data_IF_713747665232
#
_entry.id   IF_713747665232
#
_cell.length_a   1.000
_cell.length_b   1.000
_cell.length_c   1.000
_cell.angle_alpha   90.00
_cell.angle_beta   90.00
_cell.angle_gamma   90.00
#
_symmetry.space_group_name_H-M   'P 1'
#
loop_
_entity.id
_entity.type
_entity.pdbx_description
1 polymer ?
#
# COMPACT_ATOMS: atom_id res chain seq x y z
N UNK A 1 -4.34 17.41 -11.94
CA UNK A 1 -3.05 16.99 -12.22
C UNK A 1 -3.65 16.26 -11.48
N UNK A 2 -3.26 14.74 -11.23
CA UNK A 2 -3.72 13.49 -10.35
C UNK A 2 -2.06 12.72 -9.56
N UNK A 3 -1.93 13.30 -8.81
CA UNK A 3 -0.89 12.81 -7.90
C UNK A 3 -1.32 11.59 -7.38
N UNK A 4 -0.62 10.52 -7.37
CA UNK A 4 -0.60 9.32 -6.64
C UNK A 4 -0.50 10.17 -5.20
N UNK A 5 -1.48 9.34 -4.32
CA UNK A 5 -1.68 9.90 -2.65
C UNK A 5 -0.84 9.35 -1.84
N UNK A 6 0.75 9.09 -2.39
CA UNK A 6 1.72 8.42 -1.71
C UNK A 6 2.56 9.54 -0.74
N UNK A 7 2.99 10.37 -1.30
CA UNK A 7 3.89 11.47 -0.61
C UNK A 7 2.67 12.62 0.04
N UNK A 8 1.58 11.82 0.72
CA UNK A 8 0.79 12.48 1.71
C UNK A 8 1.33 12.36 3.10
N UNK A 9 2.84 13.40 3.48
CA UNK A 9 2.92 12.97 4.73
C UNK A 9 2.54 13.90 5.61
N UNK A 10 1.42 14.65 6.04
CA UNK A 10 0.59 15.34 7.11
C UNK A 10 0.97 14.70 8.23
N UNK A 11 1.87 15.65 9.46
CA UNK A 11 2.46 16.84 9.43
C UNK A 11 4.04 17.17 9.34
N UNK A 12 4.61 16.10 9.06
CA UNK A 12 5.65 15.99 8.85
C UNK A 12 7.15 16.06 7.76
N UNK A 13 6.50 16.22 6.38
CA UNK A 13 7.30 16.04 5.28
C UNK A 13 6.44 16.04 4.01
N UNK A 14 6.81 16.89 2.81
CA UNK A 14 6.23 16.58 1.44
C UNK A 14 5.68 18.09 1.22
N UNK A 15 5.12 17.42 -0.50
CA UNK A 15 4.25 18.55 -0.77
C UNK A 15 3.31 18.92 -0.52
N UNK A 16 2.43 18.57 -0.28
CA UNK A 16 0.76 18.51 1.00
C UNK A 16 1.55 19.61 1.87
N UNK A 17 2.59 19.20 2.77
CA UNK A 17 3.24 19.95 3.98
C UNK A 17 3.32 22.17 3.47
N UNK A 18 4.19 22.05 2.42
CA UNK A 18 4.51 23.35 1.82
C UNK A 18 2.73 23.86 1.08
N UNK A 19 1.96 23.50 0.98
CA UNK A 19 1.05 23.71 0.22
C UNK A 19 0.07 23.51 1.53
N UNK A 20 -0.40 23.16 2.54
CA UNK A 20 -0.71 23.71 3.90
C UNK A 20 -0.51 24.55 4.54
N UNK A 21 0.72 24.73 4.89
CA UNK A 21 1.26 26.34 5.18
C UNK A 21 0.93 27.61 4.44
N UNK A 22 0.79 27.17 3.28
CA UNK A 22 0.19 28.14 2.19
C UNK A 22 -1.60 28.59 2.72
N UNK A 23 -2.22 27.41 2.76
CA UNK A 23 -3.85 27.49 3.19
C UNK A 23 -3.29 28.46 4.80
N UNK A 24 -2.58 27.92 5.83
CA UNK A 24 -2.65 28.12 7.15
C UNK A 24 -2.47 29.86 7.09
N UNK A 25 -1.70 30.32 6.23
CA UNK A 25 -1.25 31.55 6.00
C UNK A 25 -2.24 32.51 5.20
N UNK A 26 -3.00 32.21 4.57
CA UNK A 26 -4.52 32.08 3.91
C UNK A 26 -5.48 32.38 4.78
N UNK A 27 -5.98 32.03 5.23
CA UNK A 27 -6.49 31.59 6.84
C UNK A 27 -6.70 32.45 7.55
N UNK A 28 -5.36 33.36 7.68
CA UNK A 28 -5.45 34.18 8.71
C UNK A 28 -6.05 35.50 8.14
N UNK A 29 -6.21 35.60 7.18
CA UNK A 29 -7.23 36.90 6.72
C UNK A 29 -8.98 36.95 7.15
N UNK A 30 -8.94 37.59 8.22
CA UNK A 30 -10.03 37.76 8.20
C UNK A 30 -11.64 36.87 7.57
N UNK A 31 -11.31 37.43 5.90
CA UNK A 31 -12.57 37.53 5.09
C UNK A 31 -12.25 35.85 4.56
N UNK A 32 -11.39 35.20 4.83
CA UNK A 32 -11.05 33.72 4.61
C UNK A 32 -12.01 32.84 5.95
N UNK A 33 -12.34 32.17 5.23
CA UNK A 33 -13.76 30.79 6.59
C UNK A 33 -12.86 29.81 6.44
N UNK A 34 -12.38 29.43 5.68
CA UNK A 34 -11.57 28.44 5.22
C UNK A 34 -11.12 27.63 3.76
N UNK A 35 -9.93 27.24 3.73
CA UNK A 35 -9.29 26.96 2.47
C UNK A 35 -8.85 25.19 2.23
N UNK A 36 -9.56 24.46 1.87
CA UNK A 36 -9.70 22.97 1.33
C UNK A 36 -8.84 22.94 0.06
N UNK A 37 -7.75 21.89 0.30
CA UNK A 37 -7.58 21.07 -1.01
C UNK A 37 -7.72 19.23 -0.80
N UNK A 38 -8.81 18.77 -2.10
CA UNK A 38 -8.95 17.61 -2.04
C UNK A 38 -8.29 17.13 -2.52
N UNK A 39 -7.49 16.15 -2.51
CA UNK A 39 -6.49 14.89 -3.31
C UNK A 39 -6.65 14.34 -4.37
N UNK A 40 -7.95 14.39 -4.33
CA UNK A 40 -8.35 12.88 -5.17
C UNK A 40 -8.36 11.65 -4.24
N UNK A 41 -8.95 10.65 -5.42
CA UNK A 41 -8.50 9.17 -5.30
C UNK A 41 -7.81 8.77 -6.81
N UNK A 42 -6.72 8.52 -6.75
CA UNK A 42 -5.63 8.63 -8.13
C UNK A 42 -5.96 7.41 -9.00
N UNK A 43 -7.23 6.25 -8.10
CA UNK A 43 -7.03 5.29 -8.87
C UNK A 43 -8.70 5.18 -9.77
N UNK A 44 -9.72 6.18 -9.43
CA UNK A 44 -10.86 6.44 -10.08
C UNK A 44 -10.49 7.01 -11.72
N UNK A 45 -11.45 6.32 -12.99
CA UNK A 45 -11.68 6.84 -13.86
C UNK A 45 -12.72 7.62 -14.34
N UNK A 46 -12.71 9.24 -14.07
CA UNK A 46 -14.17 9.75 -14.22
C UNK A 46 -13.44 10.71 -14.77
N UNK A 47 -14.35 11.88 -15.07
CA UNK A 47 -14.16 12.75 -15.58
C UNK A 47 -13.24 14.21 -14.18
N UNK A 48 -13.86 14.24 -13.81
CA UNK A 48 -13.50 15.21 -12.29
C UNK A 48 -12.10 14.41 -11.59
N UNK A 49 -11.47 13.39 -12.21
CA UNK A 49 -10.30 12.80 -11.67
C UNK A 49 -9.06 13.94 -11.34
N UNK A 50 -8.62 14.55 -10.22
CA UNK A 50 -7.40 15.21 -9.46
C UNK A 50 -7.61 15.73 -8.41
N UNK A 51 -6.47 16.58 -8.38
CA UNK A 51 -6.63 17.42 -7.35
C UNK A 51 -8.00 18.70 -7.36
N UNK A 52 -8.52 19.12 -6.38
CA UNK A 52 -9.32 20.16 -6.70
C UNK A 52 -8.82 21.13 -5.13
N UNK A 53 -8.95 22.89 -5.45
CA UNK A 53 -9.14 23.20 -4.49
C UNK A 53 -10.04 24.45 -4.21
N UNK A 54 -10.41 24.64 -2.69
CA UNK A 54 -11.89 25.21 -2.64
C UNK A 54 -12.09 25.61 -1.46
N UNK A 55 -11.36 27.58 -1.81
CA UNK A 55 -11.69 28.06 -0.77
C UNK A 55 -12.91 28.76 -0.78
N UNK A 56 -13.36 29.27 0.33
CA UNK A 56 -14.79 29.38 1.05
C UNK A 56 -14.62 31.17 1.89
N UNK A 57 -15.01 31.82 1.52
CA UNK A 57 -14.76 33.20 1.56
C UNK A 57 -15.97 34.04 1.96
N UNK A 58 -16.24 34.96 3.22
CA UNK A 58 -17.19 35.93 2.97
C UNK A 58 -17.39 36.67 1.94
N UNK A 59 -18.75 36.36 1.36
CA UNK A 59 -19.13 37.01 -0.08
C UNK A 59 -18.12 38.08 -0.29
N UNK A 60 -16.94 37.36 -1.25
CA UNK A 60 -15.64 38.22 -1.44
C UNK A 60 -15.52 37.19 -2.46
N UNK A 61 -16.31 37.00 -3.73
CA UNK A 61 -15.85 36.01 -4.64
C UNK A 61 -14.52 36.39 -5.64
N UNK A 62 -14.48 37.07 -5.59
CA UNK A 62 -12.76 37.62 -6.31
C UNK A 62 -11.85 37.31 -5.44
N UNK A 63 -12.14 37.46 -4.47
CA UNK A 63 -11.01 36.39 -3.36
C UNK A 63 -10.95 35.29 -3.35
N UNK A 64 -12.16 34.79 -3.36
CA UNK A 64 -12.14 33.23 -3.48
C UNK A 64 -11.08 32.39 -5.01
N UNK A 65 -11.68 33.17 -5.82
CA UNK A 65 -10.75 33.10 -7.24
C UNK A 65 -9.13 33.20 -7.30
N UNK A 66 -8.67 34.61 -6.74
CA UNK A 66 -7.24 34.94 -6.19
C UNK A 66 -6.67 33.07 -5.52
N UNK A 67 -6.87 33.29 -4.48
CA UNK A 67 -6.52 32.17 -3.23
C UNK A 67 -6.90 30.33 -4.45
N UNK A 68 -7.98 30.37 -5.64
CA UNK A 68 -7.74 29.16 -5.45
C UNK A 68 -6.98 29.21 -6.99
N UNK A 69 -6.57 30.37 -7.53
CA UNK A 69 -5.42 30.63 -8.69
C UNK A 69 -4.08 29.81 -7.91
N UNK A 70 -4.07 30.79 -7.00
CA UNK A 70 -2.84 31.05 -6.59
C UNK A 70 -2.17 29.84 -5.87
N UNK A 71 -3.16 28.63 -5.32
CA UNK A 71 -2.66 27.70 -4.60
C UNK A 71 -2.62 26.39 -5.88
N UNK A 72 -3.23 26.53 -6.98
CA UNK A 72 -3.81 25.60 -8.31
C UNK A 72 -2.08 25.77 -8.98
N UNK A 73 -1.59 27.15 -9.10
CA UNK A 73 -0.48 27.10 -9.60
C UNK A 73 1.01 26.56 -8.55
N UNK A 74 1.01 26.81 -7.02
CA UNK A 74 2.13 26.03 -6.53
C UNK A 74 1.82 24.63 -6.67
N UNK A 75 0.57 23.95 -6.58
CA UNK A 75 0.75 22.66 -6.22
C UNK A 75 0.95 22.31 -8.09
N UNK A 76 0.85 23.36 -8.86
CA UNK A 76 1.38 22.67 -10.68
C UNK A 76 2.99 22.17 -10.46
N UNK A 77 3.28 23.65 -9.81
CA UNK A 77 4.73 23.56 -9.69
C UNK A 77 5.12 22.13 -8.77
N UNK A 78 4.56 21.89 -7.82
CA UNK A 78 5.07 20.80 -6.98
C UNK A 78 4.68 19.63 -7.79
N UNK A 79 4.10 19.57 -8.72
CA UNK A 79 3.28 18.21 -9.48
C UNK A 79 4.49 16.99 -9.60
N UNK A 80 5.84 17.36 -9.81
CA UNK A 80 6.90 16.53 -9.56
C UNK A 80 7.45 15.47 -8.39
N UNK A 81 7.35 16.40 -7.28
CA UNK A 81 7.52 16.08 -5.94
C UNK A 81 6.73 14.68 -5.39
N UNK A 82 5.45 15.20 -5.89
CA UNK A 82 4.08 14.08 -5.81
C UNK A 82 4.91 12.72 -5.97
N UNK A 83 5.76 12.36 -7.33
CA UNK A 83 6.11 10.72 -7.45
C UNK A 83 6.91 10.19 -7.42
N UNK A 84 6.29 9.08 -6.45
CA UNK A 84 6.94 8.17 -5.12
C UNK A 84 8.29 7.78 -6.43
N UNK A 85 9.14 7.61 -5.65
CA UNK A 85 10.47 7.09 -5.27
C UNK A 85 10.14 5.35 -5.34
N UNK A 86 10.04 3.96 -6.47
CA UNK A 86 9.89 3.31 -6.16
C UNK A 86 10.82 2.37 -6.79
N UNK A 87 11.42 1.20 -5.99
CA UNK A 87 12.08 0.30 -6.44
C UNK A 87 11.25 -0.62 -6.99
N UNK A 88 12.31 -1.65 -8.43
CA UNK A 88 10.97 -2.67 -8.91
C UNK A 88 11.59 -3.98 -8.40
N UNK A 89 10.43 -4.57 -8.51
CA UNK A 89 10.46 -5.99 -8.11
C UNK A 89 11.93 -6.29 -7.58
N UNK A 90 12.09 -6.96 -8.41
CA UNK A 90 13.52 -7.80 -8.43
C UNK A 90 14.94 -7.24 -7.97
N UNK A 91 14.86 -5.83 -8.19
CA UNK A 91 16.23 -5.00 -7.39
C UNK A 91 15.53 -5.24 -6.15
N UNK A 92 14.18 -5.13 -5.61
CA UNK A 92 14.23 -4.69 -3.92
C UNK A 92 14.53 -6.27 -3.58
N UNK A 93 13.71 -7.26 -4.32
CA UNK A 93 13.90 -8.68 -3.36
C UNK A 93 15.41 -8.85 -3.79
N UNK A 94 16.70 -8.66 -4.05
CA UNK A 94 17.70 -8.53 -4.22
C UNK A 94 18.87 -8.22 -2.97
N UNK A 95 18.18 -6.52 -2.79
CA UNK A 95 18.50 -5.67 -2.17
C UNK A 95 18.26 -6.26 -0.86
N UNK A 96 16.82 -6.75 -0.59
CA UNK A 96 16.73 -7.25 0.92
C UNK A 96 17.19 -8.48 1.30
N UNK A 97 17.60 -9.31 0.10
CA UNK A 97 18.55 -11.06 0.22
C UNK A 97 19.85 -10.02 0.37
N UNK A 98 20.34 -9.12 -0.20
CA UNK A 98 21.97 -8.49 0.36
C UNK A 98 22.07 -8.09 1.47
N UNK A 99 20.82 -6.99 1.50
CA UNK A 99 21.25 -6.32 3.33
C UNK A 99 21.52 -7.39 4.38
N UNK A 100 22.76 -7.10 5.02
CA UNK A 100 23.29 -7.00 6.19
C UNK A 100 22.90 -6.35 7.57
N UNK A 101 21.66 -5.63 7.21
CA UNK A 101 21.43 -4.81 8.21
C UNK A 101 20.40 -5.34 9.67
N UNK A 102 19.58 -6.78 9.16
CA UNK A 102 18.87 -7.12 9.73
C UNK A 102 17.33 -7.16 8.81
N UNK A 103 16.28 -7.00 9.88
CA UNK A 103 14.96 -7.25 9.07
C UNK A 103 14.45 -6.25 8.28
N UNK A 104 14.70 -6.80 6.68
CA UNK A 104 13.92 -5.37 5.77
C UNK A 104 12.43 -5.81 5.17
N UNK A 105 12.27 -5.06 5.19
CA UNK A 105 10.45 -4.80 4.30
C UNK A 105 10.37 -4.77 3.29
N UNK A 106 9.45 -5.40 2.28
CA UNK A 106 9.29 -4.88 1.03
C UNK A 106 8.00 -4.52 1.44
N UNK A 107 7.35 -3.19 1.25
CA UNK A 107 6.35 -2.51 0.93
C UNK A 107 5.50 -2.98 -0.56
N UNK A 108 4.89 -3.38 -0.58
CA UNK A 108 3.88 -3.79 -1.82
C UNK A 108 3.00 -2.23 -1.71
N UNK A 109 3.21 -1.46 -2.53
CA UNK A 109 2.22 -0.53 -2.79
C UNK A 109 1.29 -0.67 -3.65
N UNK A 110 0.80 -1.27 -4.67
CA UNK A 110 0.33 -1.41 -5.42
C UNK A 110 -0.99 -2.56 -5.23
N UNK A 111 -0.98 -3.04 -3.95
CA UNK A 111 -2.27 -4.15 -3.86
C UNK A 111 -2.52 -4.04 -2.83
N UNK A 112 -2.49 -2.74 -1.78
CA UNK A 112 -3.17 -2.21 -0.67
C UNK A 112 -4.64 -1.80 -0.32
N UNK A 113 -5.23 -2.72 0.60
CA UNK A 113 -6.76 -3.14 0.25
C UNK A 113 -7.45 -1.44 0.70
N UNK A 114 -6.74 -0.75 1.69
CA UNK A 114 -7.30 0.57 2.17
C UNK A 114 -7.77 1.35 0.60
N UNK A 115 -6.88 1.15 -0.38
CA UNK A 115 -6.66 2.05 -1.50
C UNK A 115 -7.73 1.04 -2.71
N UNK A 116 -8.58 -0.22 -2.24
CA UNK A 116 -10.13 -0.64 -2.44
C UNK A 116 -9.27 -1.74 -3.49
N UNK A 117 -7.86 -2.41 -3.13
CA UNK A 117 -7.29 -3.28 -3.72
C UNK A 117 -8.05 -5.25 -3.04
N UNK A 118 -7.82 -5.99 -3.81
CA UNK A 118 -8.20 -7.57 -3.99
C UNK A 118 -6.98 -8.32 -2.49
N UNK A 119 -5.94 -7.53 -2.65
CA UNK A 119 -4.76 -8.24 -1.54
C UNK A 119 -4.38 -9.62 -2.28
N UNK A 120 -4.60 -10.14 -3.28
CA UNK A 120 -4.28 -11.59 -4.29
C UNK A 120 -3.17 -10.87 -5.04
N UNK A 121 -2.19 -10.10 -5.03
CA UNK A 121 -1.36 -9.83 -6.14
C UNK A 121 -0.05 -10.63 -5.22
N UNK A 122 0.90 -11.83 -6.62
CA UNK A 122 1.88 -12.71 -6.04
C UNK A 122 2.94 -12.09 -7.00
N UNK A 123 3.57 -10.63 -7.29
CA UNK A 123 4.41 -10.61 -8.14
C UNK A 123 5.73 -10.60 -6.70
N UNK A 124 5.70 -9.68 -5.36
CA UNK A 124 6.81 -10.05 -4.64
C UNK A 124 7.31 -11.34 -4.24
N UNK A 125 5.98 -12.79 -4.34
CA UNK A 125 6.58 -13.61 -3.75
C UNK A 125 6.95 -14.63 -5.07
N UNK A 126 6.65 -14.46 -6.24
CA UNK A 126 7.59 -14.99 -7.12
C UNK A 126 8.58 -14.49 -7.59
N UNK A 127 9.00 -13.53 -7.09
CA UNK A 127 10.25 -12.59 -7.50
C UNK A 127 11.47 -13.62 -6.23
N UNK A 128 10.93 -13.36 -4.91
CA UNK A 128 11.23 -14.11 -4.01
C UNK A 128 11.65 -15.55 -3.77
N UNK A 129 10.69 -16.15 -4.91
CA UNK A 129 10.98 -17.56 -4.75
C UNK A 129 12.07 -17.57 -5.58
N UNK A 130 11.64 -17.25 -7.34
CA UNK A 130 13.06 -17.06 -8.21
C UNK A 130 14.50 -17.22 -7.79
N UNK A 131 14.49 -15.86 -6.90
CA UNK A 131 15.68 -15.93 -6.20
C UNK A 131 16.06 -16.77 -4.87
N UNK A 132 15.67 -17.81 -4.29
CA UNK A 132 15.64 -18.91 -3.32
C UNK A 132 15.46 -18.03 -2.40
N UNK A 133 14.98 -16.97 -1.83
CA UNK A 133 15.20 -16.33 -0.38
C UNK A 133 14.60 -17.00 0.78
N UNK A 134 15.98 -16.57 1.85
CA UNK A 134 15.23 -16.92 3.01
C UNK A 134 15.00 -16.44 3.91
N UNK A 135 14.36 -17.13 5.16
CA UNK A 135 13.60 -16.42 6.50
C UNK A 135 12.94 -15.61 6.11
N UNK A 136 11.79 -15.62 5.29
CA UNK A 136 10.69 -14.60 4.72
C UNK A 136 9.69 -14.90 5.57
N UNK A 137 8.81 -13.72 5.69
CA UNK A 137 6.79 -13.65 5.85
C UNK A 137 6.79 -13.16 5.51
N UNK A 138 5.66 -13.30 5.04
CA UNK A 138 4.51 -12.69 3.40
C UNK A 138 3.19 -12.42 4.31
N UNK A 139 2.97 -11.24 4.07
CA UNK A 139 1.33 -10.68 5.05
C UNK A 139 1.16 -9.64 3.77
N UNK A 140 -0.12 -10.11 3.22
CA UNK A 140 -1.26 -11.73 3.44
C UNK A 140 -1.52 -11.14 1.58
N UNK A 141 -2.12 -12.99 1.32
CA UNK A 141 -2.65 -12.68 0.09
C UNK A 141 -4.17 -13.22 0.75
N UNK A 142 -4.81 -12.42 0.21
CA UNK A 142 -6.13 -12.74 0.47
C UNK A 142 -6.75 -14.01 -0.68
N UNK A 143 -7.13 -15.26 -0.46
CA UNK A 143 -7.57 -16.57 -1.23
C UNK A 143 -8.17 -17.50 -0.75
N UNK A 144 -9.45 -17.13 0.17
CA UNK A 144 -10.43 -18.32 0.43
C UNK A 144 -10.46 -19.77 -0.15
N UNK A 145 -10.32 -19.55 -1.15
CA UNK A 145 -10.27 -21.15 -1.85
C UNK A 145 -9.01 -21.82 -1.19
N UNK A 146 -7.62 -21.18 -1.15
CA UNK A 146 -6.36 -21.66 -1.03
C UNK A 146 -7.18 -21.89 1.08
N UNK A 147 -7.31 -21.07 1.43
CA UNK A 147 -7.60 -21.11 3.07
C UNK A 147 -8.61 -22.18 2.88
N UNK A 148 -9.39 -22.30 2.40
CA UNK A 148 -10.14 -23.56 2.49
C UNK A 148 -9.60 -24.72 2.40
N UNK A 149 -8.92 -24.77 0.89
CA UNK A 149 -7.69 -26.23 0.42
C UNK A 149 -7.23 -26.04 1.83
N UNK A 150 -6.10 -25.56 2.43
CA UNK A 150 -5.38 -25.48 3.39
C UNK A 150 -5.54 -26.34 4.70
N UNK A 151 -7.04 -25.63 5.20
CA UNK A 151 -8.00 -26.44 6.43
C UNK A 151 -8.63 -27.96 6.17
N UNK A 152 -8.63 -28.16 4.86
CA UNK A 152 -8.97 -29.65 4.52
C UNK A 152 -8.03 -30.40 4.39
N UNK A 153 -6.60 -30.02 4.01
CA UNK A 153 -4.96 -30.75 4.16
C UNK A 153 -4.98 -31.27 5.90
N UNK A 154 -5.06 -29.84 6.69
CA UNK A 154 -5.00 -30.02 7.91
C UNK A 154 -3.44 -29.69 7.69
N UNK A 155 -3.13 -29.38 9.20
CA UNK A 155 -1.49 -28.69 10.02
C UNK A 155 -0.45 -29.84 9.54
N UNK A 156 0.63 -29.52 8.95
CA UNK A 156 1.41 -30.84 8.87
C UNK A 156 1.91 -31.20 8.11
N UNK A 157 0.65 -31.50 6.97
CA UNK A 157 0.66 -32.17 5.17
C UNK A 157 0.71 -31.28 4.38
N UNK A 158 1.23 -31.58 3.20
CA UNK A 158 1.56 -30.78 2.19
C UNK A 158 0.42 -30.66 1.47
N UNK A 159 0.81 -29.88 0.90
CA UNK A 159 -0.24 -29.42 -0.41
C UNK A 159 0.09 -28.67 -1.58
N UNK A 160 0.03 -28.45 -3.16
CA UNK A 160 -0.33 -27.60 -4.06
C UNK A 160 -0.90 -26.68 -4.12
N UNK A 161 -1.06 -25.54 -4.23
CA UNK A 161 -2.23 -24.44 -4.23
C UNK A 161 -1.62 -23.50 -5.70
N UNK A 162 -2.59 -22.59 -6.00
CA UNK A 162 -2.46 -21.85 -7.38
C UNK A 162 -2.93 -20.22 -6.57
N UNK A 163 -1.65 -19.69 -5.68
CA UNK A 163 -2.21 -18.40 -5.12
C UNK A 163 -2.15 -17.41 -5.97
N UNK A 164 -2.99 -16.34 -5.29
CA UNK A 164 -3.27 -15.50 -5.77
C UNK A 164 -3.45 -15.27 -7.42
N UNK A 165 -3.79 -13.45 -7.66
CA UNK A 165 -4.18 -13.09 -9.06
C UNK A 165 -5.18 -13.88 -9.31
N UNK A 166 -6.60 -14.14 -9.00
CA UNK A 166 -7.46 -15.11 -9.36
C UNK A 166 -8.30 -14.03 -10.50
N UNK A 167 -8.12 -12.97 -10.04
CA UNK A 167 -9.00 -12.18 -11.08
C UNK A 167 -7.82 -11.42 -12.73
N UNK A 168 -6.58 -12.06 -12.50
CA UNK A 168 -5.78 -12.07 -13.73
C UNK A 168 -5.83 -10.95 -14.45
N UNK A 169 -5.95 -9.98 -13.65
CA UNK A 169 -5.87 -8.37 -14.03
C UNK A 169 -4.05 -7.89 -13.99
N UNK A 170 -3.89 -8.15 -13.31
CA UNK A 170 -2.35 -7.84 -12.87
C UNK A 170 -0.98 -9.07 -12.49
N UNK A 171 -1.48 -10.14 -13.10
CA UNK A 171 -0.51 -11.43 -13.15
C UNK A 171 -1.29 -12.53 -13.07
N UNK A 172 -0.57 -13.77 -13.10
CA UNK A 172 -1.33 -14.83 -12.95
C UNK A 172 -1.06 -15.72 -12.24
N UNK A 173 -1.90 -16.69 -11.33
CA UNK A 173 -1.87 -17.58 -10.31
C UNK A 173 0.03 -18.37 -9.91
N UNK A 174 0.46 -18.11 -8.69
CA UNK A 174 1.99 -18.90 -9.18
C UNK A 174 1.54 -20.16 -8.08
N UNK A 175 1.85 -21.09 -8.82
CA UNK A 175 1.52 -22.85 -8.79
C UNK A 175 2.94 -22.82 -7.41
N UNK A 176 2.75 -23.32 -5.90
CA UNK A 176 3.75 -23.77 -5.24
C UNK A 176 2.83 -24.83 -4.17
N UNK A 177 3.84 -25.50 -4.11
CA UNK A 177 3.92 -26.71 -3.11
C UNK A 177 4.85 -26.16 -1.96
N UNK A 178 4.32 -26.99 -0.67
CA UNK A 178 4.21 -26.17 0.90
C UNK A 178 3.33 -27.01 1.91
N UNK A 179 3.23 -26.72 2.69
CA UNK A 179 3.49 -27.37 4.12
C UNK A 179 2.16 -26.67 4.94
N UNK A 180 1.22 -27.03 5.56
CA UNK A 180 -0.02 -26.60 6.26
C UNK A 180 0.91 -25.69 7.34
N UNK A 181 1.35 -24.56 7.88
CA UNK A 181 2.34 -24.76 9.49
C UNK A 181 1.04 -24.14 10.39
N UNK A 182 -0.01 -23.59 9.95
CA UNK A 182 -0.69 -23.21 11.19
C UNK A 182 -2.17 -22.77 10.18
N UNK A 183 -3.22 -22.93 11.42
CA UNK A 183 -4.86 -22.59 11.01
C UNK A 183 -5.29 -21.40 12.21
N UNK A 184 -5.96 -20.25 12.04
CA UNK A 184 -6.62 -19.70 12.75
C UNK A 184 -7.48 -18.92 12.01
N UNK A 185 -8.28 -18.05 13.31
CA UNK A 185 -9.88 -17.54 13.14
C UNK A 185 -9.43 -16.36 12.48
N UNK A 186 -8.17 -15.84 12.24
CA UNK A 186 -7.82 -14.77 12.02
C UNK A 186 -8.31 -13.09 12.74
N UNK A 187 -8.43 -13.76 14.26
CA UNK A 187 -8.82 -12.46 15.02
C UNK A 187 -8.01 -12.32 15.79
N UNK A 188 -7.55 -11.00 15.63
CA UNK A 188 -6.31 -10.39 16.57
C UNK A 188 -6.12 -8.96 17.16
N UNK A 189 -5.45 -8.13 17.84
CA UNK A 189 -5.62 -6.54 18.16
C UNK A 189 -4.56 -6.02 17.96
N UNK A 190 -4.95 -4.99 17.73
CA UNK A 190 -3.30 -4.29 17.42
C UNK A 190 -2.66 -3.86 18.45
N UNK A 191 -1.23 -3.51 18.54
CA UNK A 191 -0.53 -2.93 19.77
C UNK A 191 0.40 -2.20 19.59
N UNK A 192 0.66 -1.37 17.95
CA UNK A 192 1.43 -0.84 17.72
C UNK A 192 0.48 0.98 18.12
N UNK A 193 1.64 1.62 18.16
CA UNK A 193 1.21 3.20 18.15
C UNK A 193 -0.07 3.28 17.39
N UNK A 194 -0.08 3.19 15.62
CA UNK A 194 -0.97 3.04 15.30
C UNK A 194 -2.31 2.07 15.47
N UNK A 195 -3.40 2.74 15.46
CA UNK A 195 -4.32 1.95 15.55
C UNK A 195 -4.49 0.75 16.99
N UNK A 196 -3.84 1.15 18.01
CA UNK A 196 -3.65 0.29 18.91
C UNK A 196 -4.77 0.22 19.76
N UNK A 197 -5.33 -1.37 19.76
CA UNK A 197 -7.03 -1.56 20.93
C UNK A 197 -7.64 -2.00 19.86
N UNK A 198 -7.16 -1.36 18.72
CA UNK A 198 -8.76 -1.83 17.54
C UNK A 198 -8.37 -3.63 17.06
N UNK A 199 -9.59 -3.92 16.79
CA UNK A 199 -9.86 -5.57 16.46
C UNK A 199 -10.07 -5.52 15.09
N UNK A 200 -9.05 -6.28 14.96
CA UNK A 200 -9.10 -6.86 13.32
C UNK A 200 -9.16 -8.46 13.43
N UNK A 201 -10.25 -8.41 12.27
CA UNK A 201 -10.68 -10.23 11.77
C UNK A 201 -10.54 -10.36 9.93
N UNK A 202 -9.78 -11.03 9.86
CA UNK A 202 -9.34 -11.50 8.48
C UNK A 202 -9.96 -12.38 7.78
N UNK A 203 -11.12 -13.44 8.96
CA UNK A 203 -11.53 -14.40 8.54
C UNK A 203 -10.89 -15.41 8.43
N UNK A 204 -10.83 -16.88 8.35
CA UNK A 204 -10.01 -18.26 8.44
C UNK A 204 -9.18 -18.14 8.16
N UNK A 205 -7.62 -17.95 7.94
CA UNK A 205 -6.16 -17.80 7.79
C UNK A 205 -5.66 -18.89 7.96
N UNK A 206 -4.56 -19.17 7.16
CA UNK A 206 -3.64 -20.05 7.21
C UNK A 206 -2.19 -19.47 7.10
N UNK A 207 -0.88 -19.97 7.73
CA UNK A 207 0.97 -20.01 7.24
C UNK A 207 0.67 -21.10 6.26
N UNK A 208 0.94 -20.84 5.09
CA UNK A 208 1.68 -21.74 4.26
C UNK A 208 2.66 -21.61 3.99
N UNK A 209 3.49 -22.59 4.45
CA UNK A 209 5.64 -22.52 3.94
C UNK A 209 5.39 -23.19 2.98
N UNK A 210 6.30 -22.46 2.17
CA UNK A 210 6.91 -23.22 0.63
C UNK A 210 8.59 -22.60 0.95
N UNK A 211 8.81 -23.67 0.59
CA UNK A 211 10.91 -23.33 0.76
C UNK A 211 11.18 -22.64 2.49
N UNK A 212 11.81 -21.75 1.99
CA UNK A 212 11.97 -20.94 3.27
C UNK A 212 10.90 -19.31 3.75
N UNK A 213 9.86 -19.28 3.22
CA UNK A 213 8.58 -18.21 2.66
C UNK A 213 8.17 -18.61 3.46
N UNK A 214 7.14 -17.82 4.63
CA UNK A 214 6.17 -18.00 5.41
C UNK A 214 5.02 -17.44 4.72
N UNK A 215 3.93 -17.54 4.23
CA UNK A 215 3.21 -17.00 3.26
C UNK A 215 1.96 -17.06 4.37
N UNK A 216 1.25 -15.49 4.80
CA UNK A 216 0.03 -15.86 5.48
C UNK A 216 -1.19 -15.55 4.38
N UNK A 217 -2.21 -16.49 4.35
CA UNK A 217 -3.48 -16.49 3.56
C UNK A 217 -4.68 -16.26 4.43
N UNK A 218 -5.49 -15.51 4.03
CA UNK A 218 -6.70 -15.03 4.23
C UNK A 218 -8.14 -15.12 3.63
N UNK A 219 -9.04 -15.51 4.34
CA UNK A 219 -10.38 -15.10 3.56
C UNK A 219 -10.76 -13.51 3.24
N UNK A 220 -10.57 -12.44 4.19
CA UNK A 220 -10.87 -11.45 4.11
C UNK A 220 -9.33 -10.36 4.29
N UNK A 221 -9.31 -9.35 3.32
CA UNK A 221 -8.39 -8.51 3.44
C UNK A 221 -7.87 -7.33 4.25
N UNK A 222 -7.09 -7.22 4.56
CA UNK A 222 -6.56 -6.22 5.43
C UNK A 222 -5.10 -5.57 5.48
N UNK A 223 -5.01 -3.96 5.33
CA UNK A 223 -3.53 -3.53 4.97
C UNK A 223 -3.02 -3.78 6.08
N UNK A 224 -1.60 -4.25 6.09
CA UNK A 224 -0.93 -5.06 7.26
C UNK A 224 -0.27 -3.53 7.94
N UNK A 225 -1.01 -3.42 8.45
CA UNK A 225 -0.13 -1.73 9.15
C UNK A 225 0.33 -2.13 10.72
N UNK A 226 -0.05 -3.02 11.44
CA UNK A 226 0.63 -4.20 12.15
C UNK A 226 0.84 -5.38 12.53
N UNK A 227 2.36 -5.72 12.85
CA UNK A 227 3.03 -7.06 12.91
C UNK A 227 2.37 -7.92 13.61
N UNK A 228 1.17 -7.34 14.49
CA UNK A 228 0.35 -8.77 14.97
C UNK A 228 0.06 -9.61 13.80
N UNK A 229 -0.28 -9.05 12.84
CA UNK A 229 -1.25 -10.08 12.12
C UNK A 229 0.00 -10.90 11.79
N UNK A 230 1.44 -10.94 11.97
CA UNK A 230 2.27 -12.04 11.98
C UNK A 230 2.30 -13.00 13.11
N UNK A 231 2.29 -12.27 14.36
CA UNK A 231 2.63 -12.69 15.46
C UNK A 231 1.27 -13.62 16.14
N UNK A 232 0.36 -13.26 15.49
CA UNK A 232 -1.31 -13.79 15.66
C UNK A 232 -1.10 -15.59 14.58
N UNK A 233 -0.29 -15.54 13.50
CA UNK A 233 0.20 -16.76 12.83
C UNK A 233 1.53 -17.47 13.14
N UNK A 234 2.44 -17.25 14.67
CA UNK A 234 2.89 -17.71 15.07
C UNK A 234 4.59 -17.53 14.24
N UNK A 235 4.51 -16.19 13.76
CA UNK A 235 5.60 -15.61 13.23
C UNK A 235 6.23 -14.42 14.26
N UNK A 236 7.17 -14.37 14.72
CA UNK A 236 7.74 -13.36 14.82
C UNK A 236 8.46 -12.36 14.25
N UNK A 237 8.03 -11.23 13.43
CA UNK A 237 8.21 -10.49 12.48
C UNK A 237 9.89 -9.70 12.83
N UNK A 238 10.10 -9.78 13.83
CA UNK A 238 11.46 -8.86 14.13
C UNK A 238 12.91 -10.09 13.80
N UNK A 239 12.42 -11.42 13.98
CA UNK A 239 13.55 -12.69 13.62
C UNK A 239 13.62 -13.18 12.25
N UNK A 240 12.22 -12.41 10.97
CA UNK A 240 12.60 -12.62 9.48
C UNK A 240 13.46 -11.46 9.31
N UNK A 241 14.35 -11.93 7.92
CA UNK A 241 15.50 -11.59 7.30
C UNK A 241 14.80 -10.23 6.55
N UNK A 242 13.59 -10.98 6.10
CA UNK A 242 12.54 -10.37 4.89
C UNK A 242 11.37 -10.43 5.14
N UNK A 243 10.54 -9.29 5.32
CA UNK A 243 8.68 -9.39 5.33
C UNK A 243 8.40 -8.71 4.27
N UNK A 244 7.24 -9.31 4.06
CA UNK A 244 6.56 -8.44 2.64
C UNK A 244 5.22 -7.95 3.46
N UNK A 245 4.77 -6.80 2.89
CA UNK A 245 3.18 -6.26 3.65
C UNK A 245 2.62 -5.84 2.75
N UNK A 246 1.37 -5.20 2.38
CA UNK A 246 0.51 -4.44 1.20
C UNK A 246 0.17 -3.49 1.94
N UNK A 247 0.82 -2.55 1.88
CA UNK A 247 0.69 -1.06 2.40
C UNK A 247 1.65 -0.30 2.15
N UNK A 248 1.26 1.19 2.27
CA UNK A 248 2.70 2.26 2.40
C UNK A 248 3.27 2.22 3.84
N UNK A 249 4.72 2.56 2.94
CA UNK A 249 5.24 2.95 4.28
C UNK A 249 4.96 3.67 5.50
N UNK A 250 4.32 4.96 5.18
CA UNK A 250 3.50 6.00 6.41
C UNK A 250 2.39 5.35 6.89
N UNK A 251 2.00 3.96 6.50
CA UNK A 251 0.76 3.35 7.32
C UNK A 251 1.14 2.62 8.10
N UNK A 252 2.11 1.89 8.28
CA UNK A 252 3.78 1.31 9.19
C UNK A 252 4.21 1.10 9.71
N UNK A 253 4.85 2.16 9.46
CA UNK A 253 6.33 2.53 10.27
C UNK A 253 6.61 2.45 11.06
N UNK A 254 5.80 3.39 11.90
CA UNK A 254 5.35 3.37 13.05
C UNK A 254 5.44 2.32 14.11
N UNK A 255 4.77 1.16 13.65
CA UNK A 255 4.04 -0.02 13.96
C UNK A 255 5.46 -0.91 14.00
N UNK A 256 5.96 -0.93 12.93
CA UNK A 256 7.00 -1.86 12.35
C UNK A 256 8.81 -1.16 13.13
N UNK A 257 8.77 -0.54 13.97
CA UNK A 257 9.84 0.65 14.37
C UNK A 257 11.21 -0.81 14.80
N UNK A 258 11.19 -1.97 14.24
CA UNK A 258 12.19 -3.19 14.58
C UNK A 258 12.84 -3.25 12.79
N UNK A 259 12.05 -2.84 12.27
CA UNK A 259 12.67 -2.85 11.12
C UNK A 259 13.47 -1.72 10.62
N UNK A 260 14.40 -2.74 9.87
CA UNK A 260 16.00 -1.88 9.32
C UNK A 260 16.25 -0.93 8.24
N UNK A 261 15.35 -1.56 7.40
CA UNK A 261 15.13 -0.69 6.01
C UNK A 261 13.65 -1.10 5.73
N UNK A 262 12.92 -0.05 5.00
CA UNK A 262 12.07 -0.50 4.43
C UNK A 262 12.20 0.15 2.73
N UNK A 263 11.26 -0.74 2.12
CA UNK A 263 11.66 -0.43 0.19
C UNK A 263 10.15 -0.39 0.05
N UNK A 264 9.75 0.68 -0.56
CA UNK A 264 8.39 0.73 -1.57
C UNK A 264 8.59 0.07 -3.08
N UNK A 265 7.74 -0.83 -3.09
CA UNK A 265 8.13 -1.28 -4.49
C UNK A 265 6.99 -1.25 -5.66
N UNK A 266 7.54 -0.99 -6.31
CA UNK A 266 6.26 -0.83 -7.61
C UNK A 266 6.35 -2.09 -8.52
N UNK A 267 5.36 -3.22 -7.88
CA UNK A 267 5.24 -4.34 -7.64
C UNK A 267 3.70 -4.24 -8.69
N UNK A 268 3.21 -5.30 -9.72
CA UNK A 268 2.26 -5.27 -10.37
C UNK A 268 0.41 -5.09 -9.74
N UNK A 269 -0.03 -4.30 -9.63
CA UNK A 269 -1.38 -4.10 -8.69
C UNK A 269 -2.30 -3.50 -8.69
N UNK A 270 -4.01 -3.53 -8.50
CA UNK A 270 -4.84 -2.55 -8.82
C UNK A 270 -4.77 -1.07 -8.60
N UNK A 271 -3.76 -1.13 -7.34
CA UNK A 271 -3.14 0.67 -6.34
C UNK A 271 -2.07 0.88 -6.89
N UNK A 272 -1.50 0.36 -8.28
CA UNK A 272 -0.02 0.50 -8.77
C UNK A 272 -0.19 1.96 -8.83
N UNK A 273 0.90 2.86 -8.41
CA UNK A 273 1.17 4.22 -8.11
C UNK A 273 2.01 4.61 -9.81
N UNK A 274 2.07 3.46 -10.40
CA UNK A 274 2.49 4.19 -12.10
C UNK A 274 1.18 4.33 -12.64
N UNK A 275 0.59 5.25 -12.95
CA UNK A 275 -0.45 5.76 -13.65
C UNK A 275 -0.52 5.23 -14.90
N UNK A 276 0.53 5.33 -15.73
CA UNK A 276 0.63 4.40 -17.03
C UNK A 276 0.15 3.46 -17.10
N UNK A 277 0.03 2.35 -16.07
CA UNK A 277 -0.08 0.78 -16.44
C UNK A 277 -1.75 0.70 -16.44
N UNK A 278 -2.99 1.72 -15.88
CA UNK A 278 -4.30 1.58 -16.15
C UNK A 278 -4.66 2.19 -17.76
N UNK A 279 -5.73 1.24 -17.96
CA UNK A 279 -6.16 1.48 -19.13
C UNK A 279 -7.69 2.57 -19.11
N UNK A 280 -7.05 4.18 -18.97
CA UNK A 280 -7.95 5.29 -18.81
C UNK A 280 -8.76 5.67 -20.44
N UNK A 281 -10.24 5.62 -19.82
CA UNK A 281 -11.05 5.63 -20.89
C UNK A 281 -11.72 7.07 -20.46
N UNK A 282 -12.07 7.20 -18.98
CA UNK A 282 -12.99 8.28 -18.65
C UNK A 282 -12.53 9.76 -18.32
N UNK A 283 -11.65 9.96 -17.96
CA UNK A 283 -10.49 11.09 -17.67
C UNK A 283 -10.18 12.35 -18.54
N UNK A 284 -10.68 13.28 -17.85
CA UNK A 284 -10.02 14.25 -19.13
C UNK A 284 -8.78 14.54 -18.89
N UNK A 285 -8.01 14.45 -20.54
CA UNK A 285 -7.08 14.80 -21.11
C UNK A 285 -6.29 15.77 -21.76
N UNK A 286 -5.19 16.20 -21.69
CA UNK A 286 -4.13 15.66 -21.22
C UNK A 286 -4.21 15.67 -19.36
N UNK A 287 -3.49 14.86 -18.92
CA UNK A 287 -3.70 15.21 -17.01
C UNK A 287 -2.26 13.92 -16.68
N UNK A 288 -1.43 15.08 -16.12
CA UNK A 288 -0.09 14.99 -15.15
C UNK A 288 -0.20 13.68 -14.07
N UNK A 289 0.39 12.83 -14.34
CA UNK A 289 1.16 12.42 -14.88
C UNK A 289 1.21 11.02 -15.87
N UNK A 290 0.02 11.12 -16.10
CA UNK A 290 -0.73 9.91 -17.33
C UNK A 290 -0.02 10.87 -18.31
N UNK A 291 -0.24 11.90 -19.13
CA UNK A 291 0.23 12.15 -20.19
C UNK A 291 1.63 13.05 -19.59
N UNK A 292 2.28 13.63 -20.71
CA UNK A 292 3.55 14.51 -20.49
C UNK A 292 3.36 15.74 -20.62
N UNK A 293 3.08 16.96 -19.76
CA UNK A 293 2.62 18.04 -19.80
C UNK A 293 3.14 18.70 -18.09
#
# INVERSE_FOLDING_TARGET
MLPPTLHVNPPHSGPLVKLFNKVFEMEKNSQVINVNISAGFPWCDVPDAGMSVVPVVDKNYALAEELAEELSQKLWELRHEFLPSLMQVDEAVENAIKSEKGSVILADVADNPGDGTTEDSNGILKALINKNAENVGFALICDPEAVETCIKTGIGNQVILDLGCKARMFGEPVSVTGTVKTISDGVFHHFGPLYGGYEQNIGRSVVFRTGKIDIIISERTYSPTDPEVFRRHGIEPSRKKILVVKTFKMHMEPNYSFAKEIIEVDAPGQASPNMKRFPWSRILRPLFPIDDI
#
